data_IF_102855892413
#
_entry.id   IF_102855892413
#
_cell.length_a   1.000
_cell.length_b   1.000
_cell.length_c   1.000
_cell.angle_alpha   90.00
_cell.angle_beta   90.00
_cell.angle_gamma   90.00
#
_symmetry.space_group_name_H-M   'P 1'
#
loop_
_entity.id
_entity.type
_entity.pdbx_description
1 polymer ?
#
# COMPACT_ATOMS: atom_id res chain seq x y z
N UNK A 1 -18.48 6.02 -33.11
CA UNK A 1 -17.91 6.72 -32.44
C UNK A 1 -17.27 7.82 -32.49
N UNK A 2 -17.29 8.89 -32.89
CA UNK A 2 -15.88 10.12 -32.67
C UNK A 2 -15.01 10.22 -31.88
N UNK A 3 -13.68 10.25 -32.08
CA UNK A 3 -12.60 10.02 -31.34
C UNK A 3 -12.53 11.72 -31.31
N UNK A 4 -11.69 11.58 -30.08
CA UNK A 4 -11.46 13.08 -29.63
C UNK A 4 -9.82 12.94 -30.50
N UNK A 5 -9.65 14.33 -30.86
CA UNK A 5 -8.72 14.68 -31.56
C UNK A 5 -7.47 15.31 -30.53
N UNK A 6 -6.04 14.35 -31.33
CA UNK A 6 -5.02 14.78 -30.27
C UNK A 6 -4.83 15.97 -30.08
N UNK A 7 -4.05 16.49 -28.89
CA UNK A 7 -3.70 17.72 -28.43
C UNK A 7 -2.49 17.62 -28.70
N UNK A 8 -1.52 19.15 -28.59
CA UNK A 8 -0.16 19.18 -28.58
C UNK A 8 0.35 18.57 -26.92
N UNK A 9 1.27 18.27 -26.56
CA UNK A 9 2.17 17.93 -25.61
C UNK A 9 2.27 19.09 -24.66
N UNK A 10 2.12 19.25 -23.71
CA UNK A 10 1.99 20.33 -22.48
C UNK A 10 3.18 20.36 -22.35
N UNK A 11 4.53 19.44 -22.52
CA UNK A 11 5.84 20.12 -21.88
C UNK A 11 6.36 21.04 -23.16
N UNK A 12 7.72 22.06 -22.39
CA UNK A 12 7.60 22.92 -23.25
C UNK A 12 8.43 22.16 -24.27
N UNK A 13 8.08 23.07 -25.48
CA UNK A 13 8.76 22.73 -26.89
C UNK A 13 8.31 21.88 -27.40
N UNK A 14 7.82 20.31 -26.84
CA UNK A 14 7.63 19.28 -27.56
C UNK A 14 6.79 19.55 -28.53
N UNK A 15 6.98 18.78 -29.74
CA UNK A 15 6.21 19.11 -30.90
C UNK A 15 5.46 18.08 -31.09
N UNK A 16 5.30 16.72 -30.04
CA UNK A 16 4.46 15.40 -29.97
C UNK A 16 2.76 15.98 -29.57
N UNK A 17 1.91 15.12 -30.21
CA UNK A 17 0.74 15.22 -30.27
C UNK A 17 0.44 14.06 -29.80
N UNK A 18 -0.64 13.94 -28.46
CA UNK A 18 -0.94 13.09 -27.69
C UNK A 18 -3.03 13.40 -27.12
N UNK A 19 -3.06 12.02 -26.51
CA UNK A 19 -4.29 11.93 -26.05
C UNK A 19 -4.70 12.55 -24.99
N UNK A 20 -3.60 12.51 -24.12
CA UNK A 20 -3.70 13.61 -22.64
C UNK A 20 -2.97 14.76 -22.69
N UNK A 21 -2.27 14.75 -21.20
CA UNK A 21 -1.68 15.97 -20.78
C UNK A 21 -0.36 16.43 -21.46
N UNK A 22 0.59 14.95 -21.56
CA UNK A 22 1.72 14.78 -22.13
C UNK A 22 1.77 13.62 -22.98
N UNK A 23 3.18 13.22 -23.59
CA UNK A 23 3.30 12.34 -24.32
C UNK A 23 4.04 11.06 -23.67
N UNK A 24 4.29 10.11 -24.02
CA UNK A 24 4.76 9.02 -23.54
C UNK A 24 5.65 9.30 -22.44
N UNK A 25 6.88 9.99 -23.73
CA UNK A 25 7.87 10.14 -23.12
C UNK A 25 8.08 11.30 -22.19
N UNK A 26 7.16 12.46 -21.90
CA UNK A 26 6.93 13.32 -20.81
C UNK A 26 5.98 12.79 -19.80
N UNK A 27 4.82 11.77 -19.87
CA UNK A 27 4.81 11.05 -18.91
C UNK A 27 5.07 10.59 -17.91
N UNK A 28 6.15 9.85 -18.49
CA UNK A 28 7.28 8.86 -17.60
C UNK A 28 8.44 9.87 -17.00
N UNK A 29 8.34 10.75 -17.52
CA UNK A 29 9.60 12.28 -17.25
C UNK A 29 8.79 12.70 -15.65
N UNK A 30 7.60 13.25 -16.10
CA UNK A 30 6.88 13.59 -14.77
C UNK A 30 6.54 12.71 -13.94
N UNK A 31 6.18 11.80 -13.96
CA UNK A 31 5.74 10.86 -12.99
C UNK A 31 7.10 10.26 -12.44
N UNK A 32 8.42 10.43 -13.01
CA UNK A 32 9.88 10.21 -12.05
C UNK A 32 9.44 11.61 -11.19
N UNK A 33 9.38 12.93 -11.47
CA UNK A 33 10.05 13.83 -10.78
C UNK A 33 8.50 14.21 -10.08
N UNK A 34 7.33 13.79 -10.09
CA UNK A 34 6.27 13.32 -8.88
C UNK A 34 6.69 12.27 -7.67
N UNK A 35 7.39 10.98 -8.23
CA UNK A 35 7.89 9.99 -7.34
C UNK A 35 9.23 10.37 -6.71
N UNK A 36 10.08 11.51 -7.13
CA UNK A 36 10.98 11.94 -6.45
C UNK A 36 10.71 13.16 -5.76
N UNK A 37 9.82 14.02 -5.66
CA UNK A 37 9.82 15.34 -5.13
C UNK A 37 8.47 15.94 -4.83
N UNK A 38 7.30 14.86 -5.09
CA UNK A 38 5.70 14.79 -4.66
C UNK A 38 5.53 13.72 -3.53
N UNK A 39 6.02 12.73 -4.27
CA UNK A 39 5.28 11.31 -3.63
C UNK A 39 6.72 11.13 -2.00
N UNK A 40 5.39 11.57 -1.23
CA UNK A 40 5.88 10.74 0.39
C UNK A 40 7.06 9.41 0.37
N UNK A 41 8.46 9.42 -0.06
CA UNK A 41 9.39 8.44 0.34
C UNK A 41 8.98 7.92 0.98
N UNK A 42 8.17 8.26 2.61
CA UNK A 42 7.75 7.30 3.81
C UNK A 42 6.80 6.44 3.61
N UNK A 43 5.87 6.59 2.93
CA UNK A 43 4.61 5.47 2.73
C UNK A 43 5.36 4.31 1.52
N UNK A 44 6.55 4.47 0.76
CA UNK A 44 6.85 3.52 0.17
C UNK A 44 8.13 2.98 0.86
N UNK A 45 8.77 3.29 2.19
CA UNK A 45 9.42 3.17 2.75
C UNK A 45 8.67 2.11 4.07
N UNK A 46 7.11 2.73 4.35
CA UNK A 46 6.29 1.87 4.95
C UNK A 46 5.45 0.53 5.15
N UNK A 47 5.25 0.67 3.55
CA UNK A 47 4.35 -0.09 3.44
C UNK A 47 5.23 -0.83 1.81
N UNK A 48 6.45 -0.52 1.40
CA UNK A 48 6.50 -1.19 0.05
C UNK A 48 7.52 -2.77 -0.31
N UNK A 49 7.54 -3.49 -1.07
CA UNK A 49 8.16 -4.39 -1.69
C UNK A 49 8.49 -5.54 0.38
N UNK A 50 9.39 -4.67 0.55
CA UNK A 50 10.18 -5.63 1.62
C UNK A 50 8.56 -6.08 2.74
N UNK A 51 7.69 -4.66 3.32
CA UNK A 51 6.82 -5.50 3.89
C UNK A 51 5.97 -6.19 3.29
N UNK A 52 5.42 -6.48 1.86
CA UNK A 52 4.66 -7.60 1.42
C UNK A 52 5.27 -9.03 1.45
N UNK A 53 7.04 -9.52 1.38
CA UNK A 53 7.71 -10.02 1.46
C UNK A 53 7.29 -10.83 3.06
N UNK A 54 7.76 -10.06 4.04
CA UNK A 54 7.54 -9.87 5.18
C UNK A 54 6.23 -10.57 5.50
N UNK A 55 5.07 -10.10 5.14
CA UNK A 55 3.64 -10.21 5.41
C UNK A 55 3.13 -11.33 4.93
N UNK A 56 3.78 -11.79 3.66
CA UNK A 56 3.16 -12.74 2.99
C UNK A 56 4.13 -14.50 3.75
N UNK A 57 5.20 -14.21 3.99
CA UNK A 57 5.67 -15.35 5.03
C UNK A 57 5.18 -15.77 6.11
N UNK A 58 4.90 -13.78 6.81
CA UNK A 58 4.08 -14.33 8.03
C UNK A 58 2.70 -14.87 8.21
N UNK A 59 2.04 -14.64 6.96
CA UNK A 59 0.47 -15.34 6.86
C UNK A 59 0.72 -16.87 6.74
N UNK A 60 2.06 -17.06 5.97
CA UNK A 60 2.25 -18.78 5.61
C UNK A 60 2.43 -19.44 6.70
N UNK A 61 3.17 -18.73 8.14
CA UNK A 61 3.50 -19.31 9.06
C UNK A 61 2.74 -19.59 10.18
N UNK A 62 0.96 -18.52 10.28
CA UNK A 62 0.35 -18.49 10.77
C UNK A 62 -0.70 -18.15 10.28
N UNK A 63 -1.46 -19.32 10.24
CA UNK A 63 -2.44 -19.08 8.67
C UNK A 63 -3.85 -19.04 9.01
N UNK A 64 -3.92 -18.92 10.71
CA UNK A 64 -5.22 -18.82 11.77
C UNK A 64 -4.85 -17.20 12.31
N UNK A 65 -6.21 -16.86 12.57
CA UNK A 65 -6.56 -15.58 13.45
C UNK A 65 -5.94 -15.82 14.58
N UNK A 66 -4.79 -15.06 15.12
CA UNK A 66 -4.55 -15.85 16.40
C UNK A 66 -5.45 -15.21 17.42
N UNK A 67 -6.16 -14.07 17.50
CA UNK A 67 -7.08 -13.56 18.43
C UNK A 67 -8.62 -15.18 18.44
N UNK A 68 -8.98 -15.67 17.20
CA UNK A 68 -9.94 -16.52 17.37
C UNK A 68 -8.94 -17.77 17.73
N UNK A 69 -7.78 -18.29 17.49
CA UNK A 69 -7.24 -19.40 17.96
C UNK A 69 -7.32 -19.09 19.61
N UNK A 70 -6.95 -18.20 20.32
CA UNK A 70 -6.81 -17.54 21.46
C UNK A 70 -8.51 -17.96 21.85
N UNK A 71 -9.81 -18.00 21.51
CA UNK A 71 -10.83 -17.95 21.31
C UNK A 71 -11.25 -19.42 21.52
N UNK A 72 -10.76 -20.28 21.14
CA UNK A 72 -10.87 -22.06 20.20
C UNK A 72 -11.17 -21.89 18.90
N UNK A 73 -11.53 -20.83 18.07
CA UNK A 73 -12.03 -20.69 17.19
C UNK A 73 -11.17 -20.70 15.93
N UNK A 74 -11.24 -21.36 15.07
CA UNK A 74 -10.45 -21.43 13.38
C UNK A 74 -10.60 -20.78 12.48
N UNK A 75 -10.79 -19.52 13.05
CA UNK A 75 -10.55 -18.76 11.06
C UNK A 75 -9.17 -18.66 10.82
N UNK A 76 -9.22 -18.66 9.05
CA UNK A 76 -8.23 -18.10 8.49
C UNK A 76 -7.71 -16.91 8.62
N UNK A 77 -5.89 -16.54 8.62
CA UNK A 77 -6.20 -15.22 8.48
C UNK A 77 -6.14 -14.59 7.23
N UNK A 78 -6.56 -13.15 7.19
CA UNK A 78 -6.62 -12.59 6.41
C UNK A 78 -5.77 -11.09 5.78
N UNK A 79 -5.49 -10.53 7.06
CA UNK A 79 -4.88 -9.66 7.24
C UNK A 79 -3.93 -9.79 8.19
N UNK A 80 -2.64 -9.03 8.04
CA UNK A 80 -1.39 -9.26 8.83
C UNK A 80 -1.85 -7.44 9.83
N UNK A 81 -1.45 -7.44 10.92
CA UNK A 81 -1.59 -6.29 11.83
C UNK A 81 -0.96 -5.72 12.35
N UNK A 82 0.04 -4.58 12.39
CA UNK A 82 1.18 -4.01 13.21
C UNK A 82 0.59 -3.78 14.62
N UNK A 83 0.84 -4.34 15.77
CA UNK A 83 0.55 -4.37 17.14
C UNK A 83 0.76 -2.92 17.59
N UNK A 84 1.83 -2.47 17.36
CA UNK A 84 2.26 -1.23 17.86
C UNK A 84 2.22 -0.23 16.06
N UNK A 85 1.82 0.38 15.41
CA UNK A 85 1.42 1.31 14.39
C UNK A 85 2.78 1.95 13.92
N UNK A 86 3.22 1.47 12.49
CA UNK A 86 4.46 1.66 12.33
C UNK A 86 4.34 3.74 12.09
N UNK A 87 3.18 4.46 12.14
CA UNK A 87 3.68 5.54 12.45
C UNK A 87 3.70 6.10 14.17
N UNK A 88 3.54 5.02 14.73
CA UNK A 88 3.72 5.66 16.31
C UNK A 88 4.85 4.88 16.62
N UNK A 89 6.03 4.43 15.41
CA UNK A 89 7.46 4.13 15.56
C UNK A 89 7.15 2.41 15.29
N UNK A 90 6.55 1.64 15.52
CA UNK A 90 6.15 0.20 14.95
C UNK A 90 6.95 -0.10 14.36
N UNK A 91 7.66 -1.12 14.19
CA UNK A 91 8.49 -1.82 12.97
C UNK A 91 8.02 -3.17 12.52
N UNK A 92 8.71 -3.48 11.35
CA UNK A 92 7.77 -4.96 10.65
C UNK A 92 8.57 -6.45 11.34
N UNK A 93 9.11 -5.81 12.37
CA UNK A 93 9.95 -7.07 13.10
C UNK A 93 8.29 -8.18 13.34
N UNK A 94 8.60 -9.72 13.45
CA UNK A 94 7.51 -10.25 13.76
C UNK A 94 6.92 -10.52 14.97
N UNK A 95 8.19 -9.90 16.28
CA UNK A 95 7.03 -10.06 17.44
C UNK A 95 6.08 -8.35 17.56
N UNK A 96 6.25 -7.42 16.83
CA UNK A 96 5.27 -6.45 15.92
C UNK A 96 4.13 -6.64 15.03
N UNK A 97 4.07 -8.20 14.75
CA UNK A 97 3.06 -8.65 13.58
C UNK A 97 1.78 -9.55 14.78
N UNK A 98 0.76 -9.51 14.17
CA UNK A 98 -0.18 -10.31 14.29
C UNK A 98 -1.17 -10.92 12.96
N UNK A 99 -1.57 -12.25 12.51
CA UNK A 99 -2.21 -12.78 11.85
C UNK A 99 -4.04 -12.75 12.55
N UNK A 100 -4.50 -11.88 11.40
CA UNK A 100 -6.22 -11.60 12.37
C UNK A 100 -6.97 -11.41 11.10
N UNK A 101 -8.06 -12.33 11.18
CA UNK A 101 -9.25 -12.16 10.63
C UNK A 101 -9.65 -10.71 9.89
N UNK A 102 -10.29 -10.54 9.24
CA UNK A 102 -11.30 -8.93 9.07
C UNK A 102 -11.96 -8.18 10.11
N UNK A 103 -12.93 -8.87 11.14
CA UNK A 103 -13.41 -8.62 11.90
C UNK A 103 -12.35 -8.58 13.19
N UNK A 104 -11.62 -9.12 13.45
CA UNK A 104 -10.80 -9.03 14.68
C UNK A 104 -9.98 -7.83 14.14
N UNK A 105 -9.32 -7.94 13.32
CA UNK A 105 -8.64 -6.26 12.57
C UNK A 105 -9.41 -5.63 12.85
N UNK A 106 -10.48 -5.46 12.35
CA UNK A 106 -11.54 -4.07 12.07
C UNK A 106 -11.85 -3.94 14.03
N UNK A 107 -11.93 -4.43 14.95
CA UNK A 107 -12.50 -4.53 15.89
C UNK A 107 -10.74 -3.33 16.77
N UNK A 108 -9.44 -4.12 16.65
CA UNK A 108 -8.72 -3.77 17.24
C UNK A 108 -8.72 -2.30 16.53
N UNK A 109 -9.12 -2.04 15.46
CA UNK A 109 -8.90 -0.32 14.77
C UNK A 109 -9.69 0.62 15.39
N UNK A 110 -11.53 -0.02 16.18
CA UNK A 110 -11.90 0.72 16.52
C UNK A 110 -11.61 0.92 18.32
N UNK A 111 -10.56 -0.01 18.81
CA UNK A 111 -10.47 0.04 20.22
C UNK A 111 -9.23 0.58 20.50
N UNK A 112 -8.35 0.89 19.41
CA UNK A 112 -7.62 1.95 19.29
C UNK A 112 -7.66 3.61 18.68
N UNK A 113 -9.03 3.45 18.32
CA UNK A 113 -9.61 4.97 18.17
C UNK A 113 -8.81 5.52 16.49
N UNK A 114 -7.99 4.72 16.34
CA UNK A 114 -7.75 4.87 14.70
C UNK A 114 -8.34 4.75 13.47
N UNK A 115 -9.49 4.67 13.88
CA UNK A 115 -10.84 4.57 12.69
C UNK A 115 -12.04 5.09 12.91
#
# INVERSE_FOLDING_TARGET
MPRKPLRPCSHPGCPNLCEGQFCEQHRVEERRKYDKYERSSDVNRKYGRAWKRIRDRYAAEHPLCEMCLKEGRLTPVQEVHHILPVSKGGTHARDNLMSLCQSCHTKIHHDLGDR
#
